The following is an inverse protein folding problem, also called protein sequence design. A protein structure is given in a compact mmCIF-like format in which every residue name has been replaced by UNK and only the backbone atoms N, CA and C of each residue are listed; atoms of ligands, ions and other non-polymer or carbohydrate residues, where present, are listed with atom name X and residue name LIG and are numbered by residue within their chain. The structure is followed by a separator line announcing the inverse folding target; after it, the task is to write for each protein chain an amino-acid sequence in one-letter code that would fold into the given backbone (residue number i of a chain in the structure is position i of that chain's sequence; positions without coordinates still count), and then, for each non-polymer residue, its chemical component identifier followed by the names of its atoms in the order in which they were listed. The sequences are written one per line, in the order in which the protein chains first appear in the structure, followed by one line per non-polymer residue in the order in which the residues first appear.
data_IF_616567442888
#
_entry.id   IF_616567442888
#
_cell.length_a   1.000
_cell.length_b   1.000
_cell.length_c   1.000
_cell.angle_alpha   90.00
_cell.angle_beta   90.00
_cell.angle_gamma   90.00
#
_symmetry.space_group_name_H-M   'P 1'
#
loop_
_entity.id
_entity.type
_entity.pdbx_description
1 polymer ?
#
# COMPACT_ATOMS: atom_id res chain seq x y z
N UNK A 1 38.18 -66.19 19.45
CA UNK A 1 37.31 -65.37 20.58
C UNK A 1 37.36 -64.18 20.57
N UNK A 2 36.74 -63.20 20.12
CA UNK A 2 36.13 -61.83 19.82
C UNK A 2 35.18 -61.68 20.64
N UNK A 3 35.43 -60.57 21.61
CA UNK A 3 34.78 -59.71 22.29
C UNK A 3 34.42 -58.39 21.19
N UNK A 4 33.23 -58.44 20.60
CA UNK A 4 32.69 -56.70 20.35
C UNK A 4 32.02 -56.18 21.63
N UNK A 5 32.72 -54.64 21.54
CA UNK A 5 32.17 -53.79 22.63
C UNK A 5 31.62 -53.01 22.17
N UNK A 6 30.06 -52.89 22.55
CA UNK A 6 29.46 -51.70 21.92
C UNK A 6 29.16 -50.42 22.09
N UNK A 7 29.84 -49.27 20.98
CA UNK A 7 29.76 -48.19 21.20
C UNK A 7 28.43 -47.33 21.26
N UNK A 8 28.20 -47.06 22.27
CA UNK A 8 27.08 -46.35 22.82
C UNK A 8 27.23 -44.72 22.40
N UNK A 9 26.81 -44.13 21.66
CA UNK A 9 26.73 -42.52 20.60
C UNK A 9 25.85 -41.95 21.82
N UNK A 10 26.27 -41.35 22.94
CA UNK A 10 25.58 -40.42 23.11
C UNK A 10 25.12 -39.22 22.32
N UNK A 11 23.49 -39.36 21.85
CA UNK A 11 22.91 -38.32 21.29
C UNK A 11 22.55 -36.85 22.13
N UNK A 12 23.33 -36.00 22.14
CA UNK A 12 22.84 -35.18 23.02
C UNK A 12 22.16 -34.03 22.13
N UNK A 13 20.64 -33.94 22.30
CA UNK A 13 19.40 -33.23 22.08
C UNK A 13 19.97 -31.93 23.11
N UNK A 14 20.24 -30.76 22.46
CA UNK A 14 20.67 -29.57 22.14
C UNK A 14 18.84 -29.03 22.16
N UNK A 15 18.36 -29.00 23.20
CA UNK A 15 16.96 -28.14 23.43
C UNK A 15 17.48 -26.60 22.77
N UNK A 16 17.32 -26.22 21.79
CA UNK A 16 17.36 -24.50 21.07
C UNK A 16 16.29 -23.79 21.92
N UNK A 17 17.02 -23.30 23.16
CA UNK A 17 15.93 -22.09 24.04
C UNK A 17 15.78 -21.40 23.01
N UNK A 18 14.17 -21.35 22.84
CA UNK A 18 14.08 -19.63 21.94
C UNK A 18 14.33 -18.67 22.92
N UNK A 19 15.08 -18.10 22.23
CA UNK A 19 15.66 -16.49 23.08
C UNK A 19 14.52 -15.49 23.37
N UNK A 20 14.51 -15.49 24.51
CA UNK A 20 13.34 -14.59 25.33
C UNK A 20 13.32 -13.12 24.36
N UNK A 21 12.54 -12.75 23.87
CA UNK A 21 12.46 -11.48 23.54
C UNK A 21 13.00 -10.46 24.30
N UNK A 22 13.55 -9.13 23.09
CA UNK A 22 14.08 -8.63 24.52
C UNK A 22 13.06 -7.60 25.37
N UNK A 23 13.36 -7.14 26.33
CA UNK A 23 12.29 -6.21 27.19
C UNK A 23 12.44 -5.00 27.66
N UNK A 24 11.78 -4.14 27.92
CA UNK A 24 12.15 -3.09 28.76
C UNK A 24 13.25 -3.29 29.43
N UNK A 25 12.13 -3.87 31.03
CA UNK A 25 12.38 -3.98 32.22
C UNK A 25 14.12 -4.99 32.58
N UNK A 26 14.15 -5.73 31.62
CA UNK A 26 15.81 -6.63 31.86
C UNK A 26 16.85 -6.40 30.75
N UNK A 27 15.93 -5.80 29.83
CA UNK A 27 17.11 -5.75 28.57
C UNK A 27 17.35 -4.20 28.31
N UNK A 28 16.33 -3.09 28.47
CA UNK A 28 16.89 -1.95 27.77
C UNK A 28 16.78 -0.96 28.86
N UNK A 29 16.49 -1.14 29.91
CA UNK A 29 16.03 0.08 31.41
C UNK A 29 17.71 -0.36 31.75
N UNK A 30 18.09 -1.36 31.85
CA UNK A 30 19.61 -1.20 31.97
C UNK A 30 20.84 -0.06 31.01
N UNK A 31 20.45 -0.55 29.96
CA UNK A 31 21.34 0.72 29.23
C UNK A 31 20.89 2.06 29.43
N UNK A 32 19.76 2.31 29.35
CA UNK A 32 19.26 3.62 29.52
C UNK A 32 19.79 4.27 31.30
N UNK A 33 19.85 3.44 31.75
CA UNK A 33 20.53 3.74 33.63
C UNK A 33 21.80 4.11 33.20
N UNK A 34 22.80 3.07 32.14
CA UNK A 34 23.98 3.71 32.33
C UNK A 34 24.30 4.65 30.90
N UNK A 35 23.49 4.84 30.18
CA UNK A 35 24.09 6.28 29.38
C UNK A 35 22.67 7.29 29.57
N UNK A 36 21.78 7.01 29.97
CA UNK A 36 20.30 8.39 29.41
C UNK A 36 20.42 8.73 30.51
N UNK A 37 19.86 8.12 31.50
CA UNK A 37 19.04 8.47 32.64
C UNK A 37 19.77 9.62 33.78
N UNK A 38 21.01 10.22 33.25
CA UNK A 38 21.54 11.12 33.91
C UNK A 38 21.09 12.45 33.40
N UNK A 39 20.37 12.53 32.42
CA UNK A 39 19.75 13.87 31.77
C UNK A 39 18.23 13.53 31.92
N UNK A 40 17.84 12.04 31.45
CA UNK A 40 15.93 12.23 30.67
C UNK A 40 15.32 11.37 32.10
N UNK A 41 15.35 12.19 32.94
CA UNK A 41 14.58 11.38 34.48
C UNK A 41 13.45 12.75 34.95
N UNK A 42 12.75 12.19 35.80
CA UNK A 42 11.73 12.90 36.27
C UNK A 42 12.24 14.33 36.94
N UNK A 43 13.13 14.44 37.41
CA UNK A 43 14.14 15.40 37.97
C UNK A 43 14.45 16.62 36.81
N UNK A 44 15.23 16.21 35.99
CA UNK A 44 16.13 16.93 34.77
C UNK A 44 14.91 17.03 33.98
N UNK A 45 14.11 15.90 32.82
CA UNK A 45 13.49 15.71 32.10
C UNK A 45 13.72 16.46 31.10
N UNK A 46 15.02 16.77 30.60
CA UNK A 46 15.41 17.34 29.19
C UNK A 46 14.80 16.93 28.20
N UNK A 47 14.10 18.15 27.24
CA UNK A 47 13.26 17.60 26.07
C UNK A 47 11.58 17.38 26.59
N UNK A 48 11.45 17.07 27.91
CA UNK A 48 10.16 16.34 28.49
C UNK A 48 10.02 15.11 28.84
N UNK A 49 11.54 13.89 28.50
CA UNK A 49 11.49 13.24 28.34
C UNK A 49 12.19 12.14 29.24
N UNK A 50 11.31 10.96 29.79
CA UNK A 50 11.76 10.35 31.13
C UNK A 50 11.93 8.93 30.25
N UNK A 51 13.44 8.47 30.79
CA UNK A 51 13.60 7.15 30.30
C UNK A 51 13.61 6.16 30.96
N UNK A 52 13.40 7.18 32.41
CA UNK A 52 13.50 5.71 33.70
C UNK A 52 12.42 4.41 34.08
N UNK A 53 11.08 5.06 32.67
CA UNK A 53 9.87 3.93 32.93
C UNK A 53 9.67 4.01 31.53
N UNK A 54 9.06 2.52 31.51
CA UNK A 54 8.22 1.94 30.30
C UNK A 54 7.22 3.22 29.75
N UNK A 55 6.22 3.91 30.43
CA UNK A 55 5.28 4.51 30.34
C UNK A 55 5.93 6.13 29.94
N UNK A 56 6.93 6.49 30.40
CA UNK A 56 7.39 7.66 30.24
C UNK A 56 8.41 7.33 28.42
N UNK A 57 8.99 6.39 28.21
CA UNK A 57 9.33 5.95 26.92
C UNK A 57 8.41 6.03 26.13
N UNK A 58 7.20 5.71 26.18
CA UNK A 58 6.27 5.04 25.08
C UNK A 58 5.32 7.07 25.28
N UNK A 59 5.44 7.39 26.52
CA UNK A 59 4.70 8.87 26.16
C UNK A 59 5.99 9.68 25.35
N UNK A 60 7.18 9.51 25.12
CA UNK A 60 8.00 10.38 23.91
C UNK A 60 8.17 11.65 24.89
N UNK A 61 8.80 13.00 23.81
CA UNK A 61 8.96 14.10 24.32
C UNK A 61 8.17 15.12 24.33
N UNK A 62 8.28 16.05 24.52
CA UNK A 62 7.84 17.32 23.99
C UNK A 62 7.29 17.71 22.27
N UNK A 63 8.74 17.18 21.75
CA UNK A 63 8.88 17.06 20.17
C UNK A 63 8.24 15.76 19.51
N UNK A 64 7.36 14.88 20.83
CA UNK A 64 6.51 14.04 19.86
C UNK A 64 7.16 12.63 20.49
N UNK A 65 6.57 11.44 20.05
CA UNK A 65 6.86 9.99 20.05
C UNK A 65 8.91 9.71 19.91
N UNK A 66 9.06 8.90 20.52
CA UNK A 66 10.72 8.95 20.63
C UNK A 66 11.00 7.49 20.03
N UNK A 67 9.55 6.79 19.87
CA UNK A 67 9.93 5.48 19.54
C UNK A 67 8.64 4.91 19.11
N UNK A 68 8.82 3.95 17.79
CA UNK A 68 7.72 3.73 17.12
C UNK A 68 8.16 1.93 16.54
N UNK A 69 6.95 1.37 17.81
CA UNK A 69 6.68 0.11 17.77
C UNK A 69 7.43 -0.76 16.23
N UNK A 70 7.98 -1.44 16.21
CA UNK A 70 8.38 -1.67 15.01
C UNK A 70 9.33 -1.31 13.69
N UNK A 71 9.83 0.30 14.26
CA UNK A 71 9.93 0.89 13.34
C UNK A 71 11.17 0.97 13.45
N UNK A 72 12.44 1.12 14.17
CA UNK A 72 13.43 1.54 14.65
C UNK A 72 14.10 2.23 14.14
N UNK A 73 14.43 2.42 12.47
CA UNK A 73 14.66 3.46 11.84
C UNK A 73 14.54 4.98 11.49
N UNK A 74 12.91 4.88 12.20
CA UNK A 74 12.45 6.23 12.02
C UNK A 74 12.02 6.66 13.55
N UNK A 75 12.79 6.08 14.64
CA UNK A 75 12.68 5.96 16.02
C UNK A 75 13.74 7.47 16.14
N UNK A 76 13.02 8.22 17.00
CA UNK A 76 14.05 9.15 16.99
C UNK A 76 15.25 8.97 18.24
N UNK A 77 14.64 7.86 19.08
CA UNK A 77 15.41 7.58 20.16
C UNK A 77 17.04 6.39 19.58
N UNK A 78 16.69 5.83 18.06
CA UNK A 78 17.15 4.88 17.61
C UNK A 78 18.37 5.60 16.68
N UNK A 79 17.47 6.53 16.18
CA UNK A 79 18.62 8.06 15.30
C UNK A 79 19.20 8.28 16.09
N UNK A 80 18.87 8.84 17.05
CA UNK A 80 20.00 9.63 18.95
C UNK A 80 21.10 8.64 18.64
N UNK A 81 20.43 7.53 19.21
CA UNK A 81 21.77 6.90 19.68
C UNK A 81 22.86 6.05 18.85
N UNK A 82 22.22 6.11 17.38
CA UNK A 82 23.20 5.86 15.78
C UNK A 82 23.86 6.84 15.47
N UNK A 83 23.93 8.34 16.23
CA UNK A 83 24.25 9.53 16.02
C UNK A 83 24.11 9.56 14.01
N UNK A 84 22.92 9.53 13.64
CA UNK A 84 22.48 9.74 12.48
C UNK A 84 22.49 11.07 11.48
N UNK A 85 22.78 11.50 10.93
CA UNK A 85 23.33 12.61 10.19
C UNK A 85 22.68 14.09 10.56
N UNK A 86 20.79 13.61 10.69
CA UNK A 86 20.24 14.66 10.63
C UNK A 86 19.76 15.45 11.89
N UNK A 87 20.14 14.23 13.27
CA UNK A 87 19.96 14.20 14.61
C UNK A 87 20.59 14.44 15.66
N UNK A 88 20.33 14.98 16.60
CA UNK A 88 21.50 15.42 17.82
C UNK A 88 21.44 14.29 18.39
N UNK A 89 23.18 13.98 18.23
CA UNK A 89 23.71 12.68 18.61
C UNK A 89 23.47 12.50 20.63
N UNK A 90 23.33 11.36 20.50
CA UNK A 90 23.34 10.56 22.09
C UNK A 90 24.00 9.48 22.46
N UNK A 91 24.57 9.23 23.71
CA UNK A 91 24.54 11.00 24.79
C UNK A 91 25.39 11.83 24.15
N UNK A 92 25.09 13.39 24.35
CA UNK A 92 25.66 14.56 23.88
C UNK A 92 26.91 14.22 24.24
N UNK A 93 28.46 15.04 23.73
CA UNK A 93 29.42 14.94 23.79
C UNK A 93 30.50 13.60 23.77
N UNK A 94 29.58 12.51 23.98
CA UNK A 94 30.44 11.47 24.26
C UNK A 94 30.02 10.71 22.88
N UNK A 95 31.41 9.39 22.89
CA UNK A 95 31.30 8.45 22.09
C UNK A 95 29.91 7.62 22.18
N UNK A 96 29.60 7.18 20.71
CA UNK A 96 28.62 6.19 20.36
C UNK A 96 28.47 5.28 21.44
N UNK A 97 27.26 4.98 22.26
CA UNK A 97 27.37 3.54 22.77
C UNK A 97 27.67 2.19 21.98
N UNK A 98 27.74 1.31 22.95
CA UNK A 98 28.38 -0.03 22.23
C UNK A 98 27.05 -0.52 21.19
N UNK A 99 27.80 -0.83 20.08
CA UNK A 99 27.05 -1.82 18.95
C UNK A 99 26.00 -2.68 19.74
N UNK A 100 26.62 -3.32 20.07
CA UNK A 100 25.81 -4.78 20.96
C UNK A 100 24.45 -4.27 21.70
N UNK A 101 24.49 -3.12 22.47
CA UNK A 101 23.31 -2.15 22.91
C UNK A 101 22.80 -1.79 22.37
N UNK A 102 23.03 -1.28 21.05
CA UNK A 102 22.57 -0.41 19.90
C UNK A 102 21.45 -1.28 19.44
N UNK A 103 21.83 -2.70 18.84
CA UNK A 103 21.81 -3.74 18.15
C UNK A 103 20.38 -4.61 19.21
N UNK A 104 20.31 -4.14 20.29
CA UNK A 104 19.50 -4.80 21.83
C UNK A 104 17.89 -4.01 21.70
N UNK A 105 18.49 -2.40 21.36
CA UNK A 105 17.62 -1.20 21.16
C UNK A 105 16.84 -1.41 20.09
N UNK A 106 17.67 -2.28 19.31
CA UNK A 106 17.05 -2.05 17.65
C UNK A 106 16.07 -2.92 17.33
N UNK A 107 16.37 -4.46 18.16
CA UNK A 107 15.71 -5.69 17.99
C UNK A 107 14.25 -5.32 19.34
N UNK A 108 14.38 -4.22 20.66
CA UNK A 108 13.55 -4.38 21.34
C UNK A 108 12.33 -3.44 20.53
N UNK A 109 12.31 -2.50 19.71
CA UNK A 109 11.90 -1.61 19.39
C UNK A 109 11.31 -2.55 18.09
N UNK A 110 12.00 -2.99 16.96
CA UNK A 110 11.48 -3.83 15.65
C UNK A 110 10.34 -5.62 17.19
N UNK A 111 10.57 -5.83 17.66
CA UNK A 111 9.92 -6.65 18.15
C UNK A 111 8.28 -5.97 19.09
N UNK A 112 8.61 -4.53 18.83
CA UNK A 112 7.07 -4.48 19.29
C UNK A 112 7.03 -3.52 20.85
N UNK A 113 8.41 -3.00 21.04
CA UNK A 113 8.43 -2.73 22.63
C UNK A 113 7.65 -2.87 24.11
N UNK A 114 8.17 -4.55 23.76
CA UNK A 114 7.63 -5.39 24.85
C UNK A 114 7.93 -4.83 26.26
N UNK A 115 7.08 -4.84 27.67
CA UNK A 115 7.56 -4.15 28.46
C UNK A 115 8.28 -5.09 30.00
N UNK A 116 7.84 -6.17 29.35
CA UNK A 116 8.48 -7.46 30.71
C UNK A 116 8.58 -8.93 30.02
N UNK A 117 8.97 -9.47 30.68
CA UNK A 117 8.67 -11.23 30.28
C UNK A 117 7.46 -11.28 30.40
N UNK A 118 6.92 -12.13 29.13
CA UNK A 118 5.84 -12.58 28.89
C UNK A 118 4.65 -11.28 28.79
N UNK A 119 5.02 -9.70 28.68
CA UNK A 119 4.07 -8.61 28.00
C UNK A 119 3.88 -8.94 26.67
N UNK A 120 2.52 -8.57 26.10
CA UNK A 120 2.32 -7.98 25.30
C UNK A 120 2.69 -7.23 24.39
N UNK A 121 3.66 -7.69 23.05
CA UNK A 121 3.63 -6.39 22.00
C UNK A 121 2.81 -5.37 21.50
N UNK A 122 3.46 -4.31 21.40
CA UNK A 122 2.35 -2.86 21.09
C UNK A 122 2.52 -3.03 19.78
N UNK A 123 3.16 -4.24 18.75
CA UNK A 123 2.77 -4.38 17.46
C UNK A 123 1.51 -5.09 17.34
N UNK A 124 0.46 -4.65 16.30
CA UNK A 124 -0.51 -4.87 15.88
C UNK A 124 -0.43 -6.48 15.32
N UNK A 125 -1.18 -7.24 16.58
CA UNK A 125 -0.94 -8.62 16.02
C UNK A 125 -1.96 -8.58 14.50
N UNK A 126 -1.50 -8.31 13.33
CA UNK A 126 -2.08 -8.49 12.03
C UNK A 126 -2.37 -10.13 11.73
N UNK A 127 -3.62 -10.62 11.72
CA UNK A 127 -4.26 -11.70 11.76
C UNK A 127 -4.39 -11.87 10.19
N UNK A 128 -3.62 -11.47 9.18
CA UNK A 128 -4.17 -11.96 7.94
C UNK A 128 -3.30 -13.41 7.27
N UNK A 129 -3.78 -14.41 7.16
CA UNK A 129 -3.16 -14.93 6.26
C UNK A 129 -2.42 -14.75 5.24
N UNK A 130 -1.27 -14.36 5.45
CA UNK A 130 -0.18 -14.18 3.88
C UNK A 130 0.07 -15.39 3.59
N UNK A 131 -0.16 -17.39 3.63
CA UNK A 131 0.38 -17.94 3.23
C UNK A 131 -0.36 -18.56 1.75
N UNK A 132 -1.87 -17.82 1.66
CA UNK A 132 -2.22 -17.87 0.53
C UNK A 132 -1.98 -17.31 -0.79
N UNK A 133 -0.38 -17.60 -1.62
CA UNK A 133 -0.11 -17.47 -2.56
C UNK A 133 -1.11 -17.66 -3.88
N UNK A 134 -1.20 -16.64 -4.66
CA UNK A 134 -1.00 -16.95 -5.90
C UNK A 134 -2.27 -16.39 -7.07
N UNK A 135 -2.06 -15.64 -7.97
CA UNK A 135 -2.86 -14.87 -8.67
C UNK A 135 -3.86 -15.98 -9.81
N UNK A 136 -4.28 -17.32 -8.76
CA UNK A 136 -4.71 -17.91 -8.95
C UNK A 136 -6.44 -18.21 -8.27
N UNK A 137 -7.18 -18.36 -9.40
CA UNK A 137 -8.66 -18.63 -9.22
C UNK A 137 -8.91 -19.21 -7.76
N UNK A 138 -9.30 -19.08 -6.42
CA UNK A 138 -9.61 -19.81 -5.38
C UNK A 138 -10.64 -20.94 -6.29
N UNK A 139 -9.85 -21.87 -5.19
CA UNK A 139 -10.77 -23.48 -5.42
C UNK A 139 -12.02 -23.93 -5.11
N UNK A 140 -12.49 -22.74 -4.64
CA UNK A 140 -14.40 -22.76 -4.18
C UNK A 140 -14.97 -21.37 -4.66
N UNK A 141 -16.15 -21.17 -4.45
CA UNK A 141 -16.94 -19.79 -5.06
C UNK A 141 -16.02 -18.70 -4.70
N UNK A 142 -16.20 -17.56 -5.41
CA UNK A 142 -15.77 -16.75 -5.15
C UNK A 142 -16.12 -15.58 -3.83
N UNK A 143 -15.06 -15.07 -3.27
CA UNK A 143 -15.48 -13.93 -2.31
C UNK A 143 -16.65 -13.11 -2.39
N UNK A 144 -17.74 -13.35 -1.56
CA UNK A 144 -18.68 -12.54 -1.86
C UNK A 144 -19.51 -12.13 -0.19
N UNK A 145 -19.60 -10.67 -0.53
CA UNK A 145 -19.99 -10.24 0.77
C UNK A 145 -21.33 -11.07 1.76
N UNK A 146 -21.22 -11.32 3.09
CA UNK A 146 -22.17 -11.88 4.01
C UNK A 146 -22.86 -11.80 4.85
N UNK A 147 -24.00 -11.32 4.73
CA UNK A 147 -24.37 -9.99 5.73
C UNK A 147 -23.93 -8.80 5.85
N UNK A 148 -23.48 -8.11 5.71
CA UNK A 148 -22.63 -7.12 5.73
C UNK A 148 -24.40 -5.76 5.95
N UNK A 149 -23.72 -4.80 6.77
CA UNK A 149 -24.85 -3.85 7.03
C UNK A 149 -24.87 -3.34 5.71
N UNK A 150 -26.33 -2.67 5.37
CA UNK A 150 -26.43 -2.27 3.91
C UNK A 150 -26.74 -0.43 4.24
N UNK A 151 -26.89 -0.10 5.84
CA UNK A 151 -27.24 1.24 6.08
C UNK A 151 -26.28 1.79 6.09
N UNK A 152 -26.03 3.47 5.05
CA UNK A 152 -24.55 3.68 5.10
C UNK A 152 -24.68 4.63 6.34
N UNK A 153 -23.71 4.56 6.81
CA UNK A 153 -22.95 5.21 7.75
C UNK A 153 -23.15 7.17 7.68
N UNK A 154 -23.11 7.37 6.62
CA UNK A 154 -23.18 9.41 6.16
C UNK A 154 -24.17 9.25 5.04
N UNK A 155 -25.32 9.89 4.94
CA UNK A 155 -26.03 9.96 3.50
C UNK A 155 -26.04 11.00 3.98
N UNK A 156 -25.73 11.89 2.53
CA UNK A 156 -25.44 13.60 1.77
C UNK A 156 -26.65 13.57 0.88
N UNK A 157 -27.26 14.60 0.70
CA UNK A 157 -28.24 15.09 -0.61
C UNK A 157 -27.88 15.08 -1.67
N UNK A 158 -26.21 15.21 -1.98
CA UNK A 158 -26.10 14.92 -3.57
C UNK A 158 -25.16 13.52 -3.28
N UNK A 159 -24.95 12.86 -4.57
CA UNK A 159 -24.04 12.10 -4.89
C UNK A 159 -22.85 11.92 -4.50
N UNK A 160 -21.73 11.01 -4.02
CA UNK A 160 -20.33 11.55 -3.82
C UNK A 160 -19.61 11.48 -4.99
N UNK A 161 -18.80 11.97 -5.39
CA UNK A 161 -17.75 11.85 -6.62
C UNK A 161 -17.51 10.09 -6.42
N UNK A 162 -17.06 9.46 -7.66
CA UNK A 162 -16.36 8.30 -7.37
C UNK A 162 -14.98 8.37 -7.59
N UNK A 163 -14.23 8.26 -6.43
CA UNK A 163 -12.83 8.88 -6.05
C UNK A 163 -12.05 7.72 -6.27
N UNK A 164 -12.43 6.14 -6.36
CA UNK A 164 -12.14 5.20 -5.68
C UNK A 164 -13.33 4.21 -6.62
N UNK A 165 -12.56 2.76 -7.83
CA UNK A 165 -13.43 1.92 -8.15
C UNK A 165 -12.40 0.70 -8.43
N UNK A 166 -13.08 -0.33 -7.83
CA UNK A 166 -12.55 -2.07 -8.51
C UNK A 166 -13.63 -2.95 -8.65
N UNK A 167 -13.15 -3.73 -9.38
CA UNK A 167 -13.69 -4.91 -10.00
C UNK A 167 -13.60 -6.00 -9.28
N UNK A 168 -14.08 -6.84 -8.73
CA UNK A 168 -13.42 -8.43 -8.00
C UNK A 168 -12.69 -9.04 -9.22
N UNK A 169 -11.53 -9.56 -8.99
CA UNK A 169 -10.68 -10.60 -10.23
C UNK A 169 -12.13 -11.89 -10.55
N UNK A 170 -12.66 -12.21 -9.50
CA UNK A 170 -13.35 -13.79 -10.30
C UNK A 170 -15.23 -13.76 -9.35
N UNK A 171 -15.53 -12.72 -8.88
CA UNK A 171 -16.60 -12.49 -8.19
C UNK A 171 -17.54 -11.68 -8.94
N UNK A 172 -19.03 -11.87 -9.20
CA UNK A 172 -20.13 -10.46 -9.40
C UNK A 172 -19.44 -9.31 -8.77
N UNK A 173 -18.76 -8.60 -7.77
CA UNK A 173 -19.00 -7.97 -7.57
C UNK A 173 -18.10 -6.63 -7.96
N UNK A 174 -18.53 -5.30 -7.10
CA UNK A 174 -17.82 -4.31 -7.27
C UNK A 174 -17.89 -3.05 -5.97
N UNK A 175 -16.93 -2.57 -5.82
CA UNK A 175 -16.21 -1.82 -4.97
C UNK A 175 -16.64 -0.44 -5.46
N UNK A 176 -17.28 0.56 -4.95
CA UNK A 176 -17.13 1.80 -5.41
C UNK A 176 -16.67 2.66 -3.73
N UNK A 177 -16.02 3.73 -4.21
CA UNK A 177 -16.13 5.08 -2.53
C UNK A 177 -16.94 5.63 -3.25
N UNK A 178 -17.79 5.91 -1.52
CA UNK A 178 -18.63 6.95 -1.33
C UNK A 178 -18.24 7.81 -0.24
N UNK A 179 -18.60 8.78 0.38
CA UNK A 179 -18.02 9.48 1.64
C UNK A 179 -18.14 8.94 3.29
N UNK A 180 -16.61 8.97 3.18
CA UNK A 180 -16.53 8.25 4.41
C UNK A 180 -16.89 6.58 4.58
N UNK A 181 -16.65 5.85 3.50
CA UNK A 181 -17.60 4.50 3.31
C UNK A 181 -17.12 3.80 1.55
N UNK A 182 -17.34 2.88 1.86
CA UNK A 182 -17.02 2.06 0.54
C UNK A 182 -18.37 0.84 0.34
N UNK A 183 -18.79 1.50 -1.05
CA UNK A 183 -20.15 0.45 -1.48
C UNK A 183 -19.51 -0.96 -2.08
N UNK A 184 -20.15 -1.88 -1.46
CA UNK A 184 -20.01 -3.49 -2.29
C UNK A 184 -21.60 -3.24 -2.87
N UNK A 185 -21.75 -3.42 -4.56
CA UNK A 185 -22.40 -4.05 -5.22
C UNK A 185 -22.45 -5.08 -5.43
N UNK A 186 -23.22 -6.01 -6.10
CA UNK A 186 -23.34 -7.01 -7.63
C UNK A 186 -23.17 -6.54 -8.96
N UNK A 187 -21.90 -6.65 -9.52
CA UNK A 187 -21.67 -6.11 -10.72
C UNK A 187 -22.59 -6.14 -11.66
N UNK A 188 -23.81 -7.02 -12.07
CA UNK A 188 -24.89 -7.20 -12.94
C UNK A 188 -25.89 -6.65 -12.85
N UNK A 189 -26.18 -7.07 -11.34
CA UNK A 189 -27.85 -6.38 -10.90
C UNK A 189 -27.61 -5.71 -10.20
N UNK A 190 -26.33 -4.60 -9.75
CA UNK A 190 -26.39 -3.28 -9.28
C UNK A 190 -27.03 -2.97 -7.53
N UNK A 191 -27.22 -4.58 -7.32
CA UNK A 191 -27.96 -4.80 -5.39
C UNK A 191 -26.67 -4.08 -4.73
N UNK A 192 -27.19 -3.14 -3.99
CA UNK A 192 -26.31 -2.78 -2.67
C UNK A 192 -26.19 -4.27 -1.84
N UNK A 193 -25.03 -5.20 -1.70
CA UNK A 193 -24.59 -6.35 -0.55
C UNK A 193 -23.65 -5.54 0.34
N UNK A 194 -23.16 -4.79 0.84
CA UNK A 194 -22.76 -4.26 1.78
C UNK A 194 -22.29 -2.74 2.06
N UNK A 195 -21.57 -1.94 3.26
CA UNK A 195 -21.45 -1.19 3.16
C UNK A 195 -19.93 -1.28 4.01
N UNK A 196 -18.60 -1.02 4.26
CA UNK A 196 -17.72 -0.45 4.81
C UNK A 196 -17.48 0.58 5.27
N UNK A 197 -17.23 0.92 6.52
CA UNK A 197 -17.01 2.15 6.89
C UNK A 197 -15.74 1.98 6.78
N UNK A 198 -15.43 3.88 6.07
CA UNK A 198 -13.52 4.40 6.07
C UNK A 198 -13.72 5.85 6.82
N UNK A 199 -14.02 5.68 8.02
CA UNK A 199 -13.37 6.96 8.73
C UNK A 199 -12.12 8.11 8.34
N UNK A 200 -11.86 7.22 7.95
CA UNK A 200 -10.26 8.23 7.21
C UNK A 200 -10.63 9.17 7.05
N UNK A 201 -11.22 9.08 6.13
CA UNK A 201 -11.45 10.45 5.33
C UNK A 201 -12.00 10.15 3.63
N UNK A 202 -11.59 9.89 2.49
CA UNK A 202 -12.03 10.42 1.15
C UNK A 202 -10.98 8.95 0.44
N UNK A 203 -11.91 8.20 0.41
CA UNK A 203 -11.42 6.95 -0.47
C UNK A 203 -10.46 7.11 -1.62
N UNK A 204 -9.41 7.29 -2.18
CA UNK A 204 -8.66 7.21 -3.38
C UNK A 204 -8.44 6.19 -4.04
N UNK A 205 -8.07 5.19 -3.42
CA UNK A 205 -7.89 4.14 -4.09
C UNK A 205 -8.28 2.87 -3.31
N UNK A 206 -9.00 2.35 -4.09
CA UNK A 206 -9.54 0.39 -4.34
C UNK A 206 -9.24 -0.20 -5.25
N UNK A 207 -8.53 -1.73 -4.38
CA UNK A 207 -7.92 -2.65 -5.39
C UNK A 207 -8.36 -4.29 -4.38
N UNK A 208 -8.85 -5.06 -5.03
CA UNK A 208 -9.00 -6.38 -4.87
C UNK A 208 -7.59 -6.85 -4.71
N UNK A 209 -7.48 -7.52 -4.41
CA UNK A 209 -6.42 -8.69 -3.70
C UNK A 209 -6.33 -10.00 -5.05
N UNK A 210 -5.15 -10.44 -5.88
CA UNK A 210 -5.16 -11.34 -6.57
C UNK A 210 -6.17 -12.96 -6.97
N UNK A 211 -7.16 -13.28 -5.39
CA UNK A 211 -7.41 -14.24 -4.83
C UNK A 211 -9.17 -13.53 -4.87
N UNK A 212 -8.78 -12.13 -4.70
CA UNK A 212 -10.55 -11.74 -4.50
C UNK A 212 -11.30 -11.92 -2.98
N UNK A 213 -10.32 -12.08 -2.33
CA UNK A 213 -10.75 -12.59 -0.89
C UNK A 213 -10.85 -10.99 0.36
N UNK A 214 -9.72 -10.09 -0.03
CA UNK A 214 -9.63 -8.92 0.24
C UNK A 214 -9.75 -8.03 -0.18
N UNK A 215 -10.00 -6.33 0.01
CA UNK A 215 -10.24 -5.49 -0.41
C UNK A 215 -9.18 -4.23 -0.10
N UNK A 216 -8.26 -3.93 -0.70
CA UNK A 216 -7.78 -2.99 0.15
C UNK A 216 -8.16 -1.06 -0.20
N UNK A 217 -8.34 -0.46 0.43
CA UNK A 217 -8.60 0.69 0.72
C UNK A 217 -7.62 1.93 1.19
N UNK A 218 -7.38 2.40 0.32
CA UNK A 218 -6.35 3.99 0.91
C UNK A 218 -7.22 4.98 0.50
N UNK A 219 -6.24 6.09 1.48
CA UNK A 219 -6.85 7.58 1.46
C UNK A 219 -6.39 8.00 2.58
N UNK A 220 -7.77 8.82 3.25
CA UNK A 220 -6.91 9.88 4.50
C UNK A 220 -7.77 11.65 3.80
N UNK A 221 -7.68 12.53 4.89
CA UNK A 221 -7.81 13.83 4.79
C UNK A 221 -6.31 14.40 4.58
N UNK A 222 -6.57 15.07 3.26
CA UNK A 222 -5.37 16.14 2.94
C UNK A 222 -4.47 17.05 3.74
N UNK A 223 -3.33 16.36 3.78
CA UNK A 223 -2.81 17.56 4.81
C UNK A 223 -2.54 17.29 6.39
N UNK A 224 -3.47 16.03 6.60
CA UNK A 224 -3.82 15.89 7.76
C UNK A 224 -3.49 14.35 8.59
N UNK A 225 -4.08 13.41 7.44
CA UNK A 225 -3.99 12.26 7.84
C UNK A 225 -4.03 11.25 6.22
N UNK A 226 -3.18 10.33 6.50
CA UNK A 226 -3.45 9.16 4.99
C UNK A 226 -3.12 7.58 6.27
N UNK A 227 -4.10 6.98 5.34
CA UNK A 227 -4.32 5.13 5.55
C UNK A 227 -4.61 4.46 4.19
N UNK A 228 -4.33 2.88 4.49
CA UNK A 228 -4.30 1.92 3.74
C UNK A 228 -5.15 0.90 5.03
N UNK A 229 -6.40 0.35 4.75
CA UNK A 229 -7.19 -0.59 4.87
C UNK A 229 -7.45 -1.64 4.63
N UNK A 230 -7.02 -2.78 5.01
CA UNK A 230 -7.51 -4.38 4.93
C UNK A 230 -8.77 -4.64 5.16
N UNK A 231 -9.41 -5.18 4.20
CA UNK A 231 -10.90 -5.80 4.00
C UNK A 231 -11.17 -7.18 3.92
N UNK A 232 -11.98 -8.06 5.10
CA UNK A 232 -11.86 -9.13 4.85
C UNK A 232 -13.70 -8.92 3.69
N UNK A 233 -13.70 -9.05 2.43
CA UNK A 233 -14.46 -9.50 1.39
C UNK A 233 -16.26 -9.82 2.21
N UNK A 234 -15.83 -10.93 2.87
CA UNK A 234 -16.66 -11.85 2.81
C UNK A 234 -17.41 -11.28 4.26
N UNK A 235 -17.01 -10.80 5.08
CA UNK A 235 -17.46 -10.48 6.51
C UNK A 235 -17.17 -9.19 6.96
N UNK A 236 -16.52 -8.10 6.19
CA UNK A 236 -16.27 -6.87 5.90
C UNK A 236 -15.34 -6.56 6.97
N UNK A 237 -14.80 -7.48 8.19
CA UNK A 237 -13.92 -6.96 9.13
C UNK A 237 -12.65 -6.32 8.62
N UNK A 238 -12.57 -5.40 9.46
CA UNK A 238 -10.96 -4.93 9.00
C UNK A 238 -10.18 -5.59 9.58
N UNK A 239 -8.97 -6.38 8.41
CA UNK A 239 -7.56 -6.93 8.77
C UNK A 239 -6.39 -6.42 9.03
N UNK A 240 -6.24 -5.02 8.55
CA UNK A 240 -5.38 -4.45 9.01
C UNK A 240 -5.27 -3.25 8.58
N UNK A 241 -4.57 -2.26 9.38
CA UNK A 241 -4.29 -1.14 9.13
C UNK A 241 -3.11 -0.66 8.80
N UNK A 242 -2.44 -0.04 8.13
CA UNK A 242 -0.68 0.53 7.23
C UNK A 242 -1.05 1.28 6.54
N UNK A 243 0.04 2.18 7.48
CA UNK A 243 0.45 3.16 7.47
C UNK A 243 0.30 4.43 8.17
N UNK A 244 0.43 5.33 8.68
CA UNK A 244 0.39 6.75 9.10
C UNK A 244 0.52 8.08 8.65
N UNK A 245 0.37 8.03 7.70
CA UNK A 245 0.33 9.43 6.69
C UNK A 245 0.20 10.60 7.19
N UNK A 246 0.84 11.82 7.57
CA UNK A 246 0.34 13.36 7.49
C UNK A 246 -0.18 13.73 6.35
N UNK A 247 -0.51 12.96 4.70
CA UNK A 247 -1.46 13.10 4.27
C UNK A 247 -2.02 12.19 3.60
N UNK A 248 -2.96 12.30 2.63
CA UNK A 248 -3.50 11.35 1.93
C UNK A 248 -2.71 10.22 1.14
N UNK A 249 -3.00 8.93 1.51
CA UNK A 249 -2.64 8.46 0.13
C UNK A 249 -3.06 8.05 -1.30
N UNK A 250 -2.33 8.52 -2.23
CA UNK A 250 -3.02 8.67 -3.68
C UNK A 250 -3.45 7.39 -4.11
N UNK A 251 -2.12 6.55 -4.06
CA UNK A 251 -2.27 5.12 -4.73
C UNK A 251 -1.69 4.01 -3.88
N UNK A 252 -2.26 2.83 -3.66
CA UNK A 252 -1.53 1.60 -2.98
C UNK A 252 -1.56 0.03 -3.56
N UNK A 253 -1.41 -0.43 -4.05
CA UNK A 253 -1.59 -1.66 -4.06
C UNK A 253 -0.83 -3.08 -2.83
N UNK A 254 -1.61 -4.42 -2.95
CA UNK A 254 -1.07 -5.28 -2.15
C UNK A 254 -0.62 -6.15 -3.21
N UNK A 255 1.09 -6.89 -2.73
CA UNK A 255 1.50 -8.11 -3.07
C UNK A 255 0.26 -9.23 -4.13
N UNK A 256 0.93 -9.80 -5.11
CA UNK A 256 -0.13 -11.02 -5.37
C UNK A 256 -0.38 -12.01 -4.24
N UNK A 257 0.80 -12.38 -3.51
CA UNK A 257 1.11 -13.26 -2.28
C UNK A 257 0.65 -12.60 -0.88
N UNK A 258 -0.04 -11.67 -1.03
CA UNK A 258 -0.49 -10.77 0.48
C UNK A 258 0.86 -10.42 1.44
N UNK A 259 2.31 -10.56 0.92
CA UNK A 259 3.49 -10.43 1.77
C UNK A 259 3.70 -8.68 1.88
N UNK A 260 3.29 -7.91 0.83
CA UNK A 260 3.66 -6.59 1.05
C UNK A 260 2.30 -6.04 0.99
N UNK A 261 2.17 -4.27 1.30
CA UNK A 261 1.33 -3.69 1.10
C UNK A 261 2.34 -2.07 0.33
N UNK A 262 2.53 -1.66 -0.79
CA UNK A 262 3.27 -0.37 -0.91
C UNK A 262 1.80 0.72 -1.11
N UNK A 263 2.54 2.17 -0.50
CA UNK A 263 1.54 3.10 -0.31
C UNK A 263 2.72 4.60 -0.79
N UNK A 264 2.11 5.35 -1.73
CA UNK A 264 2.33 6.28 -2.03
C UNK A 264 1.16 7.46 -2.09
N UNK A 265 2.06 8.77 -1.88
CA UNK A 265 1.13 10.02 -1.78
C UNK A 265 1.89 11.62 -2.31
N UNK A 266 1.30 12.61 -1.45
CA UNK A 266 2.34 14.00 -1.72
C UNK A 266 3.51 13.84 -1.20
N UNK A 267 4.10 13.00 -0.36
CA UNK A 267 5.05 13.23 0.50
C UNK A 267 6.50 12.77 -0.55
N UNK A 268 6.37 12.31 -1.45
CA UNK A 268 6.89 11.94 -2.95
C UNK A 268 7.55 10.79 -2.62
N UNK A 269 7.60 10.04 -1.74
CA UNK A 269 8.04 8.71 -0.81
C UNK A 269 7.45 7.60 -1.13
N UNK A 270 7.90 6.62 -1.91
CA UNK A 270 7.43 4.82 -1.61
C UNK A 270 7.71 4.19 -0.44
N UNK A 271 6.86 3.65 -0.12
CA UNK A 271 6.86 3.00 1.19
C UNK A 271 6.24 1.44 0.75
N UNK A 272 7.14 0.38 1.21
CA UNK A 272 6.62 -0.60 1.47
C UNK A 272 6.40 -1.45 2.98
N UNK A 273 5.50 -2.25 2.82
CA UNK A 273 5.34 -2.73 4.38
C UNK A 273 4.77 -4.14 4.03
N UNK A 274 5.33 -4.40 5.13
CA UNK A 274 5.02 -6.15 5.11
C UNK A 274 3.71 -6.31 6.38
N UNK A 275 2.92 -6.96 5.76
CA UNK A 275 1.70 -7.39 6.12
C UNK A 275 1.05 -7.81 7.09
N UNK A 276 2.22 -9.06 6.94
CA UNK A 276 2.30 -10.10 8.40
C UNK A 276 2.09 -9.00 10.17
N UNK A 277 3.26 -8.21 10.31
CA UNK A 277 3.17 -7.41 11.20
C UNK A 277 3.08 -5.72 11.26
N UNK A 278 2.66 -5.17 9.82
CA UNK A 278 2.25 -3.64 9.51
C UNK A 278 3.98 -2.70 9.40
N UNK A 279 5.24 -3.89 9.47
CA UNK A 279 6.00 -3.00 9.52
C UNK A 279 6.73 -2.13 8.40
N UNK A 280 7.40 -1.18 8.48
CA UNK A 280 7.81 -0.29 7.52
C UNK A 280 9.39 -0.86 6.72
N UNK A 281 9.16 -1.63 5.42
CA UNK A 281 10.55 -2.25 5.25
C UNK A 281 11.63 -1.58 3.96
N UNK A 282 10.37 -0.77 3.65
CA UNK A 282 11.09 0.36 2.53
C UNK A 282 10.75 1.11 2.79
N UNK A 283 11.56 3.16 2.69
CA UNK A 283 11.09 4.03 2.55
C UNK A 283 12.50 4.36 1.40
N UNK A 284 11.88 4.97 -0.20
CA UNK A 284 12.11 5.01 -0.75
C UNK A 284 11.93 6.79 -1.48
N UNK A 285 12.87 7.71 -1.45
CA UNK A 285 13.37 8.94 -2.12
C UNK A 285 13.59 8.67 -3.40
N UNK A 286 13.07 8.98 -4.64
CA UNK A 286 13.50 8.64 -5.79
C UNK A 286 12.75 9.66 -6.53
N UNK A 287 11.43 9.92 -6.31
CA UNK A 287 10.35 10.37 -6.99
C UNK A 287 10.74 11.90 -6.68
N UNK A 288 9.68 13.08 -7.98
CA UNK A 288 10.86 14.03 -7.82
C UNK A 288 9.20 15.35 -7.41
N UNK A 289 8.05 14.65 -7.63
CA UNK A 289 6.85 14.79 -7.55
C UNK A 289 5.91 14.23 -6.54
N UNK A 290 4.80 14.70 -6.65
CA UNK A 290 3.36 13.79 -5.61
C UNK A 290 3.47 12.27 -6.75
N UNK A 291 3.71 11.03 -6.01
CA UNK A 291 3.33 9.98 -6.91
C UNK A 291 1.72 9.66 -7.02
N UNK A 292 1.72 9.65 -8.20
CA UNK A 292 -0.35 9.85 -8.37
C UNK A 292 -0.81 8.09 -8.87
N UNK A 293 0.42 7.38 -9.07
CA UNK A 293 0.01 5.68 -9.53
C UNK A 293 0.71 4.86 -8.57
N UNK A 294 0.39 3.96 -8.66
CA UNK A 294 1.10 2.62 -8.26
C UNK A 294 0.07 1.22 -8.38
N UNK A 295 0.88 0.46 -8.96
CA UNK A 295 0.50 -0.87 -9.59
C UNK A 295 1.29 -1.95 -8.80
N UNK A 296 1.21 -3.28 -8.50
CA UNK A 296 2.00 -4.62 -8.20
C UNK A 296 1.89 -5.21 -9.53
N UNK A 297 3.01 -5.73 -10.14
CA UNK A 297 3.02 -6.67 -11.19
C UNK A 297 2.38 -7.85 -10.49
N UNK A 298 1.71 -8.98 -11.24
CA UNK A 298 0.93 -9.92 -11.31
C UNK A 298 1.80 -10.45 -10.37
N UNK A 299 2.76 -11.22 -10.65
CA UNK A 299 3.85 -11.95 -9.74
C UNK A 299 3.92 -11.53 -8.07
N UNK A 300 3.84 -10.81 -8.32
CA UNK A 300 4.03 -9.89 -6.97
C UNK A 300 5.35 -9.44 -6.45
N UNK A 301 6.71 -9.43 -6.75
CA UNK A 301 7.90 -9.53 -6.91
C UNK A 301 8.51 -8.09 -7.43
N UNK A 302 7.61 -7.49 -8.19
CA UNK A 302 7.52 -6.17 -8.74
C UNK A 302 6.45 -5.03 -8.47
N UNK A 303 6.76 -3.66 -8.72
CA UNK A 303 5.65 -2.50 -8.53
C UNK A 303 6.31 -1.63 -8.96
N UNK A 304 4.99 -1.07 -9.65
CA UNK A 304 5.46 -0.13 -10.34
C UNK A 304 5.20 1.66 -9.75
N UNK A 305 5.55 2.35 -9.92
CA UNK A 305 5.06 3.98 -9.27
C UNK A 305 5.41 5.18 -10.04
N UNK A 306 4.55 6.19 -10.13
CA UNK A 306 4.65 7.21 -11.36
C UNK A 306 4.61 8.27 -10.54
N UNK A 307 4.72 9.66 -11.40
CA UNK A 307 4.56 10.64 -10.60
C UNK A 307 4.11 11.77 -11.16
N UNK A 308 4.22 12.99 -10.87
CA UNK A 308 3.03 14.23 -11.54
C UNK A 308 4.09 15.05 -12.61
N UNK A 309 5.64 14.21 -12.55
CA UNK A 309 6.41 15.12 -13.43
C UNK A 309 6.55 14.16 -14.70
N UNK A 310 5.78 12.97 -14.71
CA UNK A 310 6.32 12.20 -15.81
C UNK A 310 6.91 10.56 -14.98
N UNK A 311 7.60 10.64 -14.40
CA UNK A 311 8.55 9.48 -13.90
C UNK A 311 8.07 8.26 -13.76
N UNK A 312 8.55 7.46 -14.07
CA UNK A 312 7.87 5.88 -13.72
C UNK A 312 8.85 5.39 -13.41
N UNK A 313 8.81 4.30 -12.00
CA UNK A 313 10.19 3.62 -11.73
C UNK A 313 9.61 2.48 -11.59
N UNK A 314 10.21 1.27 -11.35
CA UNK A 314 9.88 -0.25 -11.43
C UNK A 314 10.78 -0.55 -10.53
N UNK A 315 10.26 -1.19 -9.01
CA UNK A 315 10.82 -1.46 -7.98
C UNK A 315 10.96 -3.31 -8.07
N UNK A 316 11.61 -3.62 -7.41
CA UNK A 316 11.67 -4.83 -6.58
C UNK A 316 10.99 -4.86 -5.44
N UNK A 317 10.23 -5.73 -4.85
CA UNK A 317 9.15 -5.21 -3.46
C UNK A 317 9.85 -5.67 -2.40
N UNK A 318 11.06 -6.96 -2.55
CA UNK A 318 11.46 -7.74 -0.95
C UNK A 318 12.79 -6.49 -1.04
N UNK A 319 13.21 -5.85 -1.90
CA UNK A 319 14.39 -5.34 -1.32
C UNK A 319 14.43 -3.66 -1.69
N UNK A 320 13.25 -3.33 -2.10
CA UNK A 320 13.11 -1.71 -2.25
C UNK A 320 14.10 -1.11 -3.19
N UNK A 321 14.43 -2.42 -4.60
CA UNK A 321 15.73 -1.35 -5.33
C UNK A 321 15.25 -1.38 -6.98
N UNK A 322 15.53 -0.06 -7.45
CA UNK A 322 15.18 -0.42 -8.95
C UNK A 322 15.77 -1.19 -9.75
N UNK A 323 14.57 -1.51 -10.48
CA UNK A 323 14.84 -2.16 -12.05
C UNK A 323 14.90 -1.64 -12.66
N UNK A 324 13.61 -0.50 -13.40
CA UNK A 324 13.71 0.40 -14.56
C UNK A 324 13.05 1.89 -13.91
N UNK A 325 14.16 2.54 -14.71
CA UNK A 325 13.30 4.18 -14.73
C UNK A 325 12.61 4.61 -16.14
N UNK A 326 11.84 4.81 -16.28
CA UNK A 326 10.69 4.56 -17.92
C UNK A 326 10.82 6.12 -17.56
N UNK A 327 11.17 6.69 -18.87
CA UNK A 327 11.47 8.06 -19.44
C UNK A 327 10.53 8.38 -20.40
N UNK A 328 9.10 8.29 -21.12
CA UNK A 328 8.58 8.76 -21.86
C UNK A 328 7.35 9.84 -21.71
N UNK A 329 6.71 10.08 -20.46
CA UNK A 329 6.02 10.80 -20.22
C UNK A 329 6.71 11.90 -19.54
N UNK A 330 6.72 13.28 -19.43
CA UNK A 330 6.89 14.81 -19.56
C UNK A 330 6.02 15.33 -18.60
N UNK A 331 4.48 15.09 -18.44
CA UNK A 331 3.59 15.19 -17.83
C UNK A 331 3.02 14.46 -16.50
N UNK A 332 1.92 14.77 -16.10
CA UNK A 332 1.72 13.81 -14.66
C UNK A 332 1.04 12.48 -15.47
N UNK A 333 1.55 11.42 -14.88
CA UNK A 333 0.89 9.93 -14.76
C UNK A 333 0.12 9.65 -14.00
N UNK A 334 -1.44 9.30 -14.76
CA UNK A 334 -2.62 9.63 -13.66
C UNK A 334 -2.95 8.29 -13.51
N UNK A 335 -2.16 6.83 -14.15
CA UNK A 335 -2.63 5.17 -13.89
C UNK A 335 -1.49 4.88 -14.72
N UNK A 336 -1.75 3.48 -13.74
CA UNK A 336 -0.79 2.45 -14.21
C UNK A 336 -1.37 0.70 -14.32
N UNK A 337 -1.42 0.28 -15.25
CA UNK A 337 -1.56 -0.95 -15.16
C UNK A 337 -1.06 -2.16 -15.58
N UNK A 338 -0.96 -3.20 -14.59
CA UNK A 338 0.10 -4.20 -15.43
C UNK A 338 -0.71 -5.45 -16.13
N UNK A 339 -0.46 -6.21 -17.51
CA UNK A 339 -1.17 -6.67 -18.04
C UNK A 339 -0.68 -8.24 -17.00
N UNK A 340 -1.82 -8.94 -17.27
CA UNK A 340 -2.03 -10.30 -16.24
C UNK A 340 -0.76 -11.57 -16.65
N UNK A 341 0.00 -11.49 -17.58
CA UNK A 341 1.23 -12.07 -17.92
C UNK A 341 2.39 -11.38 -17.35
N UNK A 342 2.12 -10.31 -17.15
CA UNK A 342 3.54 -9.31 -16.77
C UNK A 342 4.32 -8.88 -17.24
N UNK A 343 4.35 -8.97 -18.84
CA UNK A 343 5.62 -8.65 -19.63
C UNK A 343 4.99 -7.29 -20.42
N UNK A 344 3.60 -6.56 -19.93
CA UNK A 344 3.36 -5.55 -20.26
C UNK A 344 3.24 -4.35 -19.10
N UNK A 345 3.43 -3.42 -18.73
CA UNK A 345 3.15 -2.22 -18.17
C UNK A 345 2.25 -1.47 -18.99
N UNK A 346 0.99 -0.64 -18.60
CA UNK A 346 0.33 0.50 -19.18
C UNK A 346 0.45 1.76 -18.62
N UNK A 347 0.42 2.79 -19.01
CA UNK A 347 0.76 3.98 -18.61
C UNK A 347 -0.26 4.82 -19.28
N UNK A 348 -0.98 5.81 -18.76
CA UNK A 348 -1.57 7.09 -18.80
C UNK A 348 -1.53 8.53 -18.26
N UNK A 349 -1.29 9.19 -19.12
CA UNK A 349 -0.55 10.56 -18.99
C UNK A 349 -1.59 12.15 -18.86
N UNK A 350 -1.64 12.47 -18.50
CA UNK A 350 -2.50 14.48 -18.66
C UNK A 350 -1.67 15.08 -20.16
N UNK A 351 -1.10 14.32 -21.33
CA UNK A 351 -1.07 14.54 -22.59
C UNK A 351 -1.79 13.61 -23.35
N UNK A 352 -2.47 12.81 -22.50
CA UNK A 352 -3.59 11.87 -23.59
C UNK A 352 -3.13 10.94 -23.99
N UNK A 353 -0.87 10.46 -24.29
CA UNK A 353 -1.03 9.24 -24.32
C UNK A 353 -1.34 8.29 -23.61
N UNK A 354 -1.09 7.10 -23.64
CA UNK A 354 -0.84 5.53 -23.37
C UNK A 354 0.70 5.24 -23.84
N UNK A 355 0.94 4.77 -23.38
CA UNK A 355 2.70 4.14 -23.15
C UNK A 355 2.28 2.78 -22.95
N UNK A 356 2.78 1.63 -23.90
CA UNK A 356 2.86 0.61 -23.48
C UNK A 356 4.65 -0.12 -23.28
N UNK A 357 4.72 -0.27 -22.18
CA UNK A 357 5.92 -1.13 -22.08
C UNK A 357 6.16 -2.40 -21.83
N UNK A 358 7.38 -2.37 -22.55
CA UNK A 358 7.67 -4.08 -22.41
C UNK A 358 8.82 -4.17 -21.33
N UNK A 359 8.13 -5.01 -20.34
CA UNK A 359 9.04 -4.87 -19.20
C UNK A 359 9.85 -6.35 -19.21
N UNK A 360 10.71 -6.84 -20.45
CA UNK A 360 11.25 -7.44 -20.65
C UNK A 360 12.74 -6.52 -20.20
N UNK A 361 12.98 -5.41 -21.08
CA UNK A 361 13.84 -4.09 -21.12
C UNK A 361 13.47 -2.67 -20.60
N UNK A 362 12.32 -2.63 -20.24
CA UNK A 362 11.85 -1.11 -20.00
C UNK A 362 11.80 -0.38 -20.89
N UNK A 363 11.65 -0.68 -22.25
CA UNK A 363 11.59 0.33 -23.52
C UNK A 363 10.03 0.39 -24.08
N UNK A 364 9.60 1.83 -24.13
CA UNK A 364 8.37 1.76 -24.71
C UNK A 364 7.80 1.02 -26.04
N UNK A 365 7.00 0.00 -26.19
CA UNK A 365 6.71 -0.96 -27.19
C UNK A 365 5.68 -0.14 -28.27
N UNK A 366 5.25 0.57 -27.43
CA UNK A 366 4.08 1.89 -28.45
C UNK A 366 4.07 2.82 -27.82
N UNK A 367 3.19 4.07 -28.52
CA UNK A 367 3.42 5.18 -27.58
C UNK A 367 1.95 5.63 -28.48
N UNK A 368 0.78 6.03 -27.98
CA UNK A 368 -0.38 6.02 -28.45
C UNK A 368 -1.44 7.41 -27.85
N UNK A 369 -1.67 8.35 -28.66
CA UNK A 369 -2.44 9.18 -28.51
C UNK A 369 -3.79 8.92 -28.29
N UNK A 370 -3.85 8.16 -27.17
CA UNK A 370 -5.32 8.08 -26.64
C UNK A 370 -6.55 8.80 -26.34
N UNK A 371 -6.31 9.78 -25.63
CA UNK A 371 -7.25 10.98 -25.15
C UNK A 371 -6.95 12.14 -25.76
N UNK A 372 -6.88 12.31 -26.96
CA UNK A 372 -6.59 13.92 -27.52
C UNK A 372 -7.73 14.71 -28.02
N UNK A 373 -7.63 15.94 -27.63
CA UNK A 373 -9.10 16.72 -28.19
C UNK A 373 -8.18 17.34 -29.65
N UNK A 374 -9.63 17.30 -29.99
CA UNK A 374 -9.12 18.09 -31.86
C UNK A 374 -8.90 19.71 -31.57
N UNK A 375 -9.91 20.06 -30.68
CA UNK A 375 -9.35 21.39 -30.24
C UNK A 375 -9.24 21.92 -28.30
N UNK A 376 -7.70 22.04 -28.22
CA UNK A 376 -8.31 22.99 -26.83
C UNK A 376 -8.57 24.09 -26.63
N UNK A 377 -9.04 24.40 -25.82
CA UNK A 377 -9.17 26.20 -25.62
C UNK A 377 -8.71 26.22 -23.80
N UNK A 378 -7.95 27.24 -23.80
CA UNK A 378 -7.60 27.80 -21.93
C UNK A 378 -8.37 27.34 -21.59
N UNK A 379 -10.29 27.51 -21.40
CA UNK A 379 -10.98 26.84 -20.57
C UNK A 379 -11.37 25.69 -20.18
N UNK A 380 -11.27 24.64 -21.80
CA UNK A 380 -11.73 23.59 -22.26
C UNK A 380 -10.24 22.49 -21.77
N UNK A 381 -10.09 22.27 -21.10
CA UNK A 381 -8.63 20.93 -21.79
C UNK A 381 -9.46 19.48 -21.83
N UNK A 382 -9.19 19.02 -22.52
CA UNK A 382 -9.96 17.78 -22.97
C UNK A 382 -9.40 16.98 -23.34
N UNK A 383 -7.71 17.14 -23.17
CA UNK A 383 -6.89 16.02 -23.17
C UNK A 383 -5.98 15.23 -21.95
N UNK A 384 -5.98 14.08 -22.48
CA UNK A 384 -5.59 13.54 -20.90
C UNK A 384 -5.66 12.17 -21.08
N UNK A 385 -5.65 10.85 -20.67
CA UNK A 385 -5.81 9.85 -19.83
C UNK A 385 -5.62 10.04 -18.64
N UNK A 386 -7.38 9.53 -18.11
CA UNK A 386 -7.33 9.47 -16.71
C UNK A 386 -6.86 8.30 -15.61
N UNK A 387 -7.74 6.78 -16.58
CA UNK A 387 -7.53 6.21 -15.75
C UNK A 387 -7.06 4.82 -17.00
N UNK A 388 -6.51 3.86 -16.68
CA UNK A 388 -5.87 2.72 -17.93
C UNK A 388 -6.48 0.91 -16.98
N UNK A 389 -6.96 0.12 -17.52
CA UNK A 389 -6.86 -1.41 -17.09
C UNK A 389 -7.19 -2.51 -18.21
N UNK A 390 -6.43 -3.42 -17.73
CA UNK A 390 -6.48 -4.76 -18.39
C UNK A 390 -7.70 -5.36 -18.15
N UNK A 391 -8.14 -5.69 -19.43
CA UNK A 391 -9.27 -6.73 -19.12
C UNK A 391 -8.81 -8.16 -19.26
N UNK A 392 -9.54 -9.11 -19.07
CA UNK A 392 -8.99 -10.46 -19.34
C UNK A 392 -8.85 -11.31 -20.81
N UNK A 393 -9.74 -10.39 -21.61
CA UNK A 393 -9.24 -10.48 -22.58
C UNK A 393 -7.47 -10.36 -23.55
N UNK A 394 -7.46 -9.72 -22.39
CA UNK A 394 -5.93 -8.99 -23.03
C UNK A 394 -5.88 -7.75 -23.44
N UNK A 395 -7.24 -7.01 -23.48
CA UNK A 395 -7.55 -6.01 -24.04
C UNK A 395 -7.22 -4.56 -23.14
N UNK A 396 -6.80 -3.29 -23.78
CA UNK A 396 -6.54 -2.28 -22.80
C UNK A 396 -7.95 -1.33 -22.84
N UNK A 397 -8.54 -0.74 -21.45
CA UNK A 397 -9.65 0.35 -21.79
C UNK A 397 -9.06 1.19 -21.13
N UNK A 398 -9.08 2.52 -21.88
CA UNK A 398 -8.93 3.56 -21.07
C UNK A 398 -10.10 4.63 -20.91
N UNK A 399 -10.02 5.23 -19.94
CA UNK A 399 -11.15 6.64 -19.60
C UNK A 399 -10.54 8.32 -19.96
N UNK A 400 -10.67 8.99 -20.20
CA UNK A 400 -9.81 10.20 -21.01
C UNK A 400 -10.79 11.57 -20.84
N UNK A 401 -10.52 12.79 -20.65
CA UNK A 401 -10.52 13.53 -19.88
C UNK A 401 -11.82 14.50 -21.20
N UNK A 402 -11.62 13.64 -22.32
CA UNK A 402 -12.83 14.32 -23.14
C UNK A 402 -13.88 12.92 -22.78
N UNK A 403 -14.29 12.67 -22.01
CA UNK A 403 -15.27 11.84 -21.26
C UNK A 403 -15.48 10.21 -22.02
N UNK A 404 -14.83 10.35 -22.89
CA UNK A 404 -14.53 8.88 -23.73
C UNK A 404 -14.20 7.87 -23.02
N UNK A 405 -14.71 6.89 -23.19
CA UNK A 405 -13.70 5.06 -22.84
C UNK A 405 -14.15 4.40 -24.44
N UNK A 406 -12.39 4.33 -24.28
CA UNK A 406 -11.70 3.16 -25.07
C UNK A 406 -11.26 2.34 -24.87
N UNK A 407 -11.34 0.95 -25.87
CA UNK A 407 -10.83 -0.39 -25.98
C UNK A 407 -9.69 -0.28 -27.05
N UNK A 408 -8.44 -0.73 -26.61
CA UNK A 408 -7.21 -1.10 -27.30
C UNK A 408 -7.26 -2.48 -27.16
N UNK A 409 -6.46 -2.81 -28.31
CA UNK A 409 -5.66 -4.31 -28.55
C UNK A 409 -4.69 -4.62 -27.91
N UNK A 410 -4.46 -5.91 -26.94
CA UNK A 410 -2.49 -5.92 -26.61
C UNK A 410 -1.30 -5.19 -27.27
N UNK A 411 -1.83 -5.08 -28.67
CA UNK A 411 -0.61 -4.19 -29.18
C UNK A 411 -0.49 -2.73 -29.30
N UNK A 412 -1.59 -2.14 -28.18
CA UNK A 412 -2.07 -0.83 -28.96
C UNK A 412 -2.77 -0.14 -29.87
N UNK A 413 -3.50 -1.12 -30.57
CA UNK A 413 -4.24 -0.92 -31.62
C UNK A 413 -5.92 -0.35 -30.99
N UNK A 414 -6.40 0.92 -31.87
CA UNK A 414 -7.51 0.71 -31.54
C UNK A 414 -8.53 -0.51 -31.87
N UNK A 415 -9.65 -0.96 -31.21
CA UNK A 415 -10.65 -1.99 -31.10
C UNK A 415 -12.14 -1.10 -31.24
N UNK A 416 -12.23 -0.13 -30.68
CA UNK A 416 -13.47 0.22 -30.20
C UNK A 416 -13.72 1.86 -29.48
N UNK A 417 -14.83 2.53 -30.03
CA UNK A 417 -15.39 3.48 -28.90
C UNK A 417 -15.95 2.52 -28.30
N UNK A 418 -16.28 2.78 -26.57
CA UNK A 418 -16.95 1.79 -25.77
C UNK A 418 -18.20 2.80 -25.38
N UNK A 419 -18.56 4.67 -25.81
CA UNK A 419 -18.89 5.12 -24.99
C UNK A 419 -18.28 6.41 -24.62
N UNK A 420 -19.36 7.33 -23.89
CA UNK A 420 -18.96 8.20 -23.14
C UNK A 420 -19.45 8.61 -21.99
N UNK A 421 -19.10 8.78 -20.86
CA UNK A 421 -19.63 9.47 -19.53
C UNK A 421 -20.37 10.55 -19.28
N UNK A 422 -21.26 10.33 -18.62
CA UNK A 422 -21.90 11.56 -18.30
C UNK A 422 -20.98 13.16 -17.58
N UNK A 423 -20.26 12.81 -16.95
CA UNK A 423 -19.63 13.22 -15.90
C UNK A 423 -17.77 13.16 -16.09
N UNK A 424 -17.03 13.93 -15.87
CA UNK A 424 -15.96 12.87 -16.40
C UNK A 424 -15.28 11.89 -15.38
N UNK A 425 -14.85 11.04 -15.99
CA UNK A 425 -14.41 10.30 -15.87
C UNK A 425 -13.66 9.89 -14.43
N UNK A 426 -13.27 9.38 -13.58
CA UNK A 426 -12.28 9.11 -12.74
C UNK A 426 -11.82 7.45 -12.06
N UNK A 427 -12.38 6.77 -12.76
CA UNK A 427 -11.59 5.10 -12.64
C UNK A 427 -12.35 4.25 -13.30
N UNK A 428 -11.26 3.38 -13.66
CA UNK A 428 -11.38 2.24 -14.55
C UNK A 428 -11.53 1.31 -14.11
N UNK A 429 -12.55 0.02 -14.21
CA UNK A 429 -12.50 -1.22 -13.43
C UNK A 429 -12.78 -2.29 -14.81
N UNK A 430 -11.74 -3.27 -14.89
CA UNK A 430 -12.46 -3.97 -15.87
C UNK A 430 -13.30 -4.91 -15.21
N UNK A 431 -14.27 -5.78 -15.30
CA UNK A 431 -14.89 -6.59 -14.88
C UNK A 431 -14.78 -8.29 -15.09
N UNK A 432 -15.22 -9.05 -14.59
CA UNK A 432 -14.25 -10.49 -14.35
C UNK A 432 -14.82 -11.44 -15.15
N UNK A 433 -16.84 -11.39 -14.61
CA UNK A 433 -17.43 -12.31 -15.05
C UNK A 433 -17.67 -12.33 -16.63
N UNK A 434 -18.23 -11.41 -17.33
CA UNK A 434 -18.44 -11.53 -18.34
C UNK A 434 -17.70 -10.36 -19.22
N UNK A 435 -16.48 -10.11 -18.74
CA UNK A 435 -15.62 -9.16 -19.60
C UNK A 435 -16.25 -7.94 -19.76
N UNK A 436 -17.03 -7.36 -18.97
CA UNK A 436 -17.58 -5.81 -18.59
C UNK A 436 -16.42 -4.71 -17.96
N UNK A 437 -17.10 -3.95 -18.53
CA UNK A 437 -16.28 -2.42 -17.61
C UNK A 437 -17.25 -1.45 -17.32
N UNK A 438 -16.72 -1.49 -15.69
CA UNK A 438 -17.06 -0.36 -15.16
C UNK A 438 -16.85 1.26 -14.86
N UNK A 439 -17.18 2.46 -15.09
CA UNK A 439 -16.36 3.51 -14.95
C UNK A 439 -17.05 4.20 -14.21
N UNK A 440 -16.71 4.75 -13.26
CA UNK A 440 -16.48 6.01 -12.30
C UNK A 440 -17.24 7.14 -12.91
N UNK A 441 -17.65 8.33 -12.41
CA UNK A 441 -17.35 9.68 -12.63
C UNK A 441 -17.35 10.60 -11.40
N UNK A 442 -17.06 11.70 -11.83
CA UNK A 442 -17.38 13.07 -10.74
C UNK A 442 -18.78 12.96 -10.08
N UNK A 443 -19.96 12.85 -10.86
CA UNK A 443 -20.90 13.08 -10.26
C UNK A 443 -21.79 12.07 -9.62
N UNK A 444 -20.98 10.93 -9.21
CA UNK A 444 -20.79 10.00 -8.42
C UNK A 444 -21.77 8.90 -9.41
N UNK A 445 -21.77 9.19 -10.62
CA UNK A 445 -22.51 7.66 -11.54
C UNK A 445 -21.08 6.73 -11.49
N UNK A 446 -21.46 5.27 -11.76
CA UNK A 446 -20.95 4.24 -12.47
C UNK A 446 -21.61 3.46 -13.60
N UNK A 447 -21.26 4.30 -14.93
CA UNK A 447 -21.47 3.28 -16.34
C UNK A 447 -21.22 2.26 -16.18
N UNK A 448 -21.47 1.30 -16.88
CA UNK A 448 -21.59 -0.62 -16.90
C UNK A 448 -21.41 -0.41 -18.68
N UNK A 449 -20.19 -0.73 -19.14
CA UNK A 449 -20.43 -1.14 -20.36
C UNK A 449 -19.58 -2.34 -20.74
N UNK A 450 -20.24 -3.47 -22.02
CA UNK A 450 -19.70 -4.06 -22.50
C UNK A 450 -18.07 -4.07 -23.35
N UNK A 451 -17.04 -4.78 -22.79
CA UNK A 451 -16.33 -4.69 -23.05
C UNK A 451 -16.49 -6.02 -24.60
N UNK A 452 -16.91 -6.36 -25.36
CA UNK A 452 -16.82 -7.39 -26.03
C UNK A 452 -15.35 -6.92 -27.36
#
# INVERSE_FOLDING_TARGET
MNRLVPLIALLASGTAFAADKPNFKEHILPIFKEHCNGCHNPDKHEADLDLTTYAGVVKGSSGGEVVKAGVPDTSWLFESITHAADVEPMPPKKPKIPDAQIALVRQWIQEGLVENSGGQSMLREIKFDVTTTTSVRPKGDPAMPKSLPVIPPAVTPHPAAVTALAASPWAPLIAISGQNQILLKHAETHELLGILPFPEGVVHVLRFSRNGSVLLAGGGIGGSSGKVVLFDVESGRRLAEIGDEQDSVLAADLSADHRFVTLVGPAKIVKVFDTSNGQLLHRIEKHTDWITALSFAPDGDQFASADRNGGICVWEAEKGAIVYALDEHKVRVSDLAWRADGKMLASGADDGKLVLWDMKDGWPAKVVDAHKAEAETRYTRRTGVIAVDWAKSGNLVTAGRDWGVRLWSVLGEPVTDLGRCAALPTRVSTGQTDGGVAVGDLAGNVLFLPAK
#
